data_IF_672926812768
#
_entry.id   IF_672926812768
#
_cell.length_a   1.000
_cell.length_b   1.000
_cell.length_c   1.000
_cell.angle_alpha   90.00
_cell.angle_beta   90.00
_cell.angle_gamma   90.00
#
_symmetry.space_group_name_H-M   'P 1'
#
loop_
_entity.id
_entity.type
_entity.pdbx_description
1 polymer ?
#
# COMPACT_ATOMS: atom_id res chain seq x y z
N UNK A 1 0.26 -4.66 -25.63
CA UNK A 1 0.83 -3.29 -25.02
C UNK A 1 1.88 -3.30 -24.60
N UNK A 2 3.16 -2.84 -24.74
CA UNK A 2 4.53 -2.81 -24.13
C UNK A 2 4.81 -1.09 -23.89
N UNK A 3 4.77 -0.61 -22.54
CA UNK A 3 5.17 0.74 -22.35
C UNK A 3 7.14 0.73 -21.66
N UNK A 4 7.67 1.22 -21.50
CA UNK A 4 9.07 1.61 -21.17
C UNK A 4 9.62 3.26 -20.96
N UNK A 5 10.10 3.40 -20.21
CA UNK A 5 10.86 4.50 -20.04
C UNK A 5 11.89 4.44 -21.10
N UNK A 6 12.61 5.99 -21.07
CA UNK A 6 13.95 5.58 -22.01
C UNK A 6 15.01 5.20 -21.38
N UNK A 7 14.98 4.81 -20.08
CA UNK A 7 16.34 3.61 -19.80
C UNK A 7 16.27 2.32 -19.69
N UNK A 8 15.45 2.07 -19.38
CA UNK A 8 14.64 0.42 -20.17
C UNK A 8 14.75 0.13 -21.36
N UNK A 9 14.17 0.92 -22.53
CA UNK A 9 14.55 1.21 -23.79
C UNK A 9 15.54 0.64 -24.53
N UNK A 10 16.75 1.54 -23.76
CA UNK A 10 17.76 1.54 -24.03
C UNK A 10 18.72 0.28 -23.37
N UNK A 11 18.13 -0.43 -22.53
CA UNK A 11 19.21 -1.40 -21.82
C UNK A 11 18.41 -2.68 -22.35
N UNK A 12 17.20 -2.94 -22.56
CA UNK A 12 16.44 -3.89 -22.91
C UNK A 12 16.49 -4.35 -24.39
N UNK A 13 17.03 -6.00 -24.75
CA UNK A 13 16.54 -5.98 -26.22
C UNK A 13 15.46 -5.98 -26.81
N UNK A 14 15.45 -5.13 -28.26
CA UNK A 14 14.38 -4.34 -28.92
C UNK A 14 13.39 -5.48 -29.07
N UNK A 15 14.19 -6.56 -29.83
CA UNK A 15 13.49 -7.35 -30.17
C UNK A 15 12.60 -8.30 -29.78
N UNK A 16 12.56 -8.53 -28.16
CA UNK A 16 12.11 -9.67 -27.44
C UNK A 16 12.10 -8.72 -26.17
N UNK A 17 11.63 -7.22 -26.03
CA UNK A 17 11.94 -6.91 -24.86
C UNK A 17 10.83 -7.49 -23.77
N UNK A 18 9.62 -8.18 -24.37
CA UNK A 18 8.50 -8.19 -23.29
C UNK A 18 8.67 -9.89 -22.78
N UNK A 19 9.35 -10.60 -24.05
CA UNK A 19 9.82 -11.74 -23.49
C UNK A 19 11.06 -12.11 -22.41
N UNK A 20 11.91 -11.13 -22.75
CA UNK A 20 13.04 -10.96 -21.75
C UNK A 20 12.67 -10.44 -20.33
N UNK A 21 11.93 -9.10 -20.51
CA UNK A 21 11.64 -8.95 -19.14
C UNK A 21 10.37 -10.06 -18.23
N UNK A 22 9.94 -10.55 -18.97
CA UNK A 22 8.93 -11.61 -18.62
C UNK A 22 9.82 -12.47 -17.41
N UNK A 23 11.07 -12.95 -18.35
CA UNK A 23 11.90 -14.22 -17.73
C UNK A 23 12.92 -13.50 -17.18
N UNK A 24 13.13 -12.10 -17.01
CA UNK A 24 14.26 -11.60 -16.46
C UNK A 24 14.95 -12.06 -14.77
N UNK A 25 16.41 -12.24 -14.94
CA UNK A 25 16.83 -13.24 -14.18
C UNK A 25 17.07 -12.22 -12.92
N UNK A 26 16.92 -12.77 -11.42
CA UNK A 26 17.81 -11.93 -10.35
C UNK A 26 16.80 -12.25 -9.03
N UNK A 27 17.35 -11.65 -8.48
CA UNK A 27 16.47 -12.16 -6.70
C UNK A 27 15.88 -12.27 -6.66
N UNK A 28 14.85 -13.46 -6.52
CA UNK A 28 13.86 -14.21 -6.52
C UNK A 28 12.89 -13.81 -5.11
N UNK A 29 12.18 -13.22 -4.83
CA UNK A 29 11.74 -12.64 -3.69
C UNK A 29 10.10 -13.61 -3.42
N UNK A 30 9.56 -13.67 -4.13
CA UNK A 30 8.41 -14.45 -4.56
C UNK A 30 7.89 -15.25 -5.56
N UNK A 31 8.22 -16.66 -5.63
CA UNK A 31 7.61 -17.39 -6.91
C UNK A 31 6.48 -18.43 -6.44
N UNK A 32 5.20 -18.26 -6.72
CA UNK A 32 3.66 -18.72 -6.81
C UNK A 32 3.55 -19.10 -7.94
N UNK A 33 3.18 -20.43 -8.42
CA UNK A 33 2.65 -21.06 -9.51
C UNK A 33 2.73 -20.34 -10.95
N UNK A 34 1.79 -18.62 -11.12
CA UNK A 34 1.73 -17.96 -12.45
C UNK A 34 2.13 -16.06 -12.21
N UNK A 35 3.17 -16.52 -10.53
CA UNK A 35 3.12 -15.20 -10.10
C UNK A 35 5.02 -15.12 -10.22
N UNK A 36 5.65 -14.31 -10.59
CA UNK A 36 7.05 -14.07 -9.51
C UNK A 36 7.30 -12.89 -9.71
N UNK A 37 8.23 -12.10 -8.62
CA UNK A 37 8.37 -11.19 -7.91
C UNK A 37 10.11 -11.35 -8.33
N UNK A 38 10.91 -10.25 -8.76
CA UNK A 38 12.30 -10.43 -9.54
C UNK A 38 12.61 -9.23 -9.03
N UNK A 39 13.64 -9.08 -8.42
CA UNK A 39 14.73 -8.08 -8.16
C UNK A 39 15.71 -8.14 -9.33
N UNK A 40 16.11 -6.88 -9.94
CA UNK A 40 17.49 -7.25 -10.91
C UNK A 40 17.95 -5.65 -10.99
N UNK A 41 19.30 -5.91 -11.39
CA UNK A 41 20.05 -4.53 -12.17
C UNK A 41 20.08 -4.54 -13.39
N UNK A 42 19.45 -2.92 -13.74
CA UNK A 42 20.01 -3.13 -15.10
C UNK A 42 20.44 -1.76 -15.88
N UNK A 43 21.38 -1.24 -16.57
CA UNK A 43 22.33 -0.35 -16.66
C UNK A 43 21.76 0.91 -15.51
N UNK A 44 22.95 0.08 -14.24
CA UNK A 44 23.15 -0.08 -13.03
C UNK A 44 21.71 1.01 -12.22
N UNK A 45 20.86 0.35 -12.67
CA UNK A 45 19.89 0.97 -12.22
C UNK A 45 19.09 -0.65 -11.32
N UNK A 46 18.57 0.27 -9.95
CA UNK A 46 17.74 -1.57 -9.44
C UNK A 46 16.38 -1.24 -9.43
N UNK A 47 15.86 -2.51 -9.81
CA UNK A 47 14.28 -2.30 -10.31
C UNK A 47 13.95 -3.62 -9.91
N UNK A 48 12.60 -4.23 -9.30
CA UNK A 48 11.40 -4.84 -9.30
C UNK A 48 10.64 -5.43 -10.26
N UNK A 49 10.64 -6.51 -10.84
CA UNK A 49 9.44 -6.81 -11.71
C UNK A 49 8.05 -7.72 -10.78
N UNK A 50 6.83 -7.54 -11.12
CA UNK A 50 6.02 -8.35 -10.96
C UNK A 50 5.62 -9.11 -12.65
N UNK A 51 5.91 -10.02 -12.64
CA UNK A 51 5.45 -10.82 -13.43
C UNK A 51 4.51 -11.91 -13.34
N UNK A 52 3.42 -11.54 -14.41
CA UNK A 52 2.06 -12.38 -14.36
C UNK A 52 1.86 -13.23 -15.50
N UNK A 53 1.46 -14.69 -15.69
CA UNK A 53 1.29 -15.99 -16.77
C UNK A 53 -0.18 -15.87 -15.90
N UNK A 54 -0.68 -16.12 -17.37
CA UNK A 54 -2.09 -17.22 -17.19
C UNK A 54 -2.68 -17.86 -16.57
N UNK A 55 -3.35 -17.64 -15.39
CA UNK A 55 -4.30 -18.40 -14.38
C UNK A 55 -5.05 -19.38 -15.61
N UNK A 56 -4.97 -20.75 -15.71
CA UNK A 56 -5.59 -21.60 -16.47
C UNK A 56 -7.43 -21.91 -16.26
N UNK A 57 -8.19 -21.72 -17.39
CA UNK A 57 -9.51 -21.94 -16.80
C UNK A 57 -10.32 -22.50 -15.44
N UNK A 58 -9.53 -23.86 -14.98
CA UNK A 58 -9.78 -24.15 -13.93
C UNK A 58 -9.65 -23.51 -12.88
N UNK A 59 -8.68 -22.23 -12.46
CA UNK A 59 -8.63 -21.70 -11.58
C UNK A 59 -9.20 -20.55 -11.84
N UNK A 60 -9.68 -19.86 -12.80
CA UNK A 60 -10.61 -18.77 -12.71
C UNK A 60 -11.70 -19.16 -12.44
N UNK A 61 -12.17 -20.25 -12.73
CA UNK A 61 -13.69 -21.22 -12.50
C UNK A 61 -13.45 -21.19 -10.69
N UNK A 62 -12.65 -22.08 -10.63
CA UNK A 62 -12.58 -21.78 -8.78
C UNK A 62 -12.79 -20.73 -7.94
N UNK A 63 -12.25 -19.91 -8.06
CA UNK A 63 -11.41 -18.39 -7.47
C UNK A 63 -13.59 -17.98 -7.63
N UNK A 64 -13.74 -17.84 -9.22
CA UNK A 64 -15.77 -17.36 -9.37
C UNK A 64 -16.54 -18.21 -8.33
N UNK A 65 -16.60 -19.40 -8.60
CA UNK A 65 -17.28 -20.72 -7.21
C UNK A 65 -17.15 -19.89 -5.91
N UNK A 66 -16.13 -19.44 -5.33
CA UNK A 66 -16.09 -18.60 -4.38
C UNK A 66 -16.23 -17.31 -4.21
N UNK A 67 -16.17 -16.87 -4.57
CA UNK A 67 -16.98 -15.36 -5.33
C UNK A 67 -15.75 -14.66 -5.26
N UNK A 68 -14.21 -14.45 -5.58
CA UNK A 68 -13.23 -14.07 -5.06
C UNK A 68 -12.58 -14.02 -7.00
N UNK A 69 -12.75 -12.58 -7.10
CA UNK A 69 -11.79 -12.34 -8.37
C UNK A 69 -10.12 -12.75 -8.60
N UNK A 70 -10.00 -13.33 -9.57
CA UNK A 70 -8.65 -13.71 -9.14
C UNK A 70 -7.50 -12.62 -9.59
N UNK A 71 -6.64 -12.60 -9.49
CA UNK A 71 -5.37 -11.57 -10.09
C UNK A 71 -5.02 -12.25 -10.85
N UNK A 72 -5.36 -11.89 -12.30
CA UNK A 72 -5.12 -12.25 -13.65
C UNK A 72 -4.02 -11.96 -14.56
N UNK A 73 -3.47 -10.46 -13.82
CA UNK A 73 -2.68 -9.95 -14.20
C UNK A 73 -2.11 -8.42 -13.68
N UNK A 74 -0.99 -7.64 -13.88
CA UNK A 74 -0.24 -6.83 -13.09
C UNK A 74 -0.74 -5.33 -13.53
N UNK A 75 -2.21 -5.42 -14.43
CA UNK A 75 -2.66 -3.99 -14.67
C UNK A 75 -3.40 -3.06 -13.81
N UNK A 76 -4.30 -4.05 -13.11
CA UNK A 76 -4.61 -3.14 -11.52
C UNK A 76 -3.84 -2.46 -10.96
N UNK A 77 -2.71 -3.10 -10.61
CA UNK A 77 -1.65 -2.11 -9.98
C UNK A 77 -1.31 -1.05 -10.77
N UNK A 78 -0.74 -0.91 -11.97
CA UNK A 78 -0.43 0.05 -12.72
C UNK A 78 -1.60 1.48 -12.77
N UNK A 79 -2.89 1.03 -12.69
CA UNK A 79 -3.65 1.63 -12.96
C UNK A 79 -3.97 2.45 -11.21
N UNK A 80 -3.47 1.50 -10.30
CA UNK A 80 -3.65 2.01 -9.24
C UNK A 80 -2.19 2.94 -8.84
N UNK A 81 -1.44 3.08 -9.23
CA UNK A 81 -0.20 3.57 -9.34
C UNK A 81 -0.39 5.03 -9.95
N UNK A 82 -1.10 5.14 -11.38
CA UNK A 82 -1.46 6.44 -11.82
C UNK A 82 -2.33 7.00 -11.40
N UNK A 83 -3.79 6.29 -10.69
CA UNK A 83 -4.62 7.47 -9.75
C UNK A 83 -4.30 7.97 -8.37
N UNK A 84 -3.72 6.98 -7.88
CA UNK A 84 -2.92 7.45 -6.68
C UNK A 84 -1.85 8.59 -6.62
N UNK A 85 -0.74 8.63 -7.78
CA UNK A 85 -0.48 9.69 -7.72
C UNK A 85 -1.04 10.97 -8.69
N UNK A 86 -1.86 10.42 -9.58
CA UNK A 86 -3.41 11.58 -10.04
C UNK A 86 -3.77 12.18 -9.11
N UNK A 87 -3.98 11.68 -8.03
CA UNK A 87 -4.62 11.94 -6.97
C UNK A 87 -3.60 12.86 -5.36
N UNK A 88 -2.32 12.65 -5.85
CA UNK A 88 -1.24 12.94 -5.12
C UNK A 88 -1.12 12.89 -4.06
N UNK A 89 -1.05 11.24 -3.90
CA UNK A 89 -0.45 10.13 -3.34
C UNK A 89 0.92 9.81 -4.07
N UNK A 90 1.83 9.56 -3.19
CA UNK A 90 3.34 9.28 -3.48
C UNK A 90 3.24 7.64 -3.30
N UNK A 91 3.55 7.13 -4.91
CA UNK A 91 3.76 5.62 -5.12
C UNK A 91 5.35 5.16 -5.43
N UNK A 92 5.75 4.14 -5.77
CA UNK A 92 6.39 3.66 -6.39
C UNK A 92 6.54 3.94 -7.85
N UNK A 93 7.03 4.23 -8.65
CA UNK A 93 7.67 4.74 -9.98
C UNK A 93 7.04 3.49 -10.52
N UNK A 94 6.93 3.91 -11.70
CA UNK A 94 6.24 2.46 -12.91
C UNK A 94 7.33 2.76 -14.03
N UNK A 95 8.51 2.47 -14.48
CA UNK A 95 8.99 2.93 -15.80
C UNK A 95 9.06 1.79 -16.87
N UNK A 96 8.38 0.62 -16.32
CA UNK A 96 8.09 -0.34 -17.41
C UNK A 96 6.69 -1.34 -16.84
N UNK A 97 5.68 -1.25 -17.92
CA UNK A 97 4.55 -2.26 -17.86
C UNK A 97 4.37 -3.00 -19.01
N UNK A 98 4.05 -4.27 -19.22
CA UNK A 98 3.47 -4.75 -20.56
C UNK A 98 2.28 -5.68 -20.05
N UNK A 99 1.33 -5.87 -20.91
CA UNK A 99 0.17 -6.81 -21.43
C UNK A 99 0.47 -7.29 -22.51
N UNK A 100 -0.24 -8.99 -22.56
CA UNK A 100 -0.19 -9.34 -23.98
C UNK A 100 -1.50 -10.55 -23.64
N UNK A 101 -1.95 -10.72 -24.81
CA UNK A 101 -3.14 -11.73 -24.68
C UNK A 101 -4.28 -11.19 -24.70
N UNK A 102 -5.59 -11.84 -24.50
CA UNK A 102 -6.81 -11.75 -24.47
C UNK A 102 -7.58 -12.04 -23.69
N UNK A 103 -7.55 -13.45 -23.28
CA UNK A 103 -8.10 -14.31 -22.07
C UNK A 103 -7.44 -14.45 -20.81
N UNK A 104 -8.46 -14.50 -20.13
CA UNK A 104 -7.84 -14.57 -18.23
C UNK A 104 -6.44 -15.40 -18.08
N UNK A 105 -7.07 -16.54 -19.18
CA UNK A 105 -6.09 -17.69 -19.09
C UNK A 105 -4.70 -17.65 -19.80
N UNK A 106 -4.97 -16.86 -20.90
CA UNK A 106 -3.51 -16.47 -21.81
C UNK A 106 -2.80 -15.17 -21.84
N UNK A 107 -3.65 -14.47 -20.49
CA UNK A 107 -2.96 -13.20 -19.87
C UNK A 107 -1.70 -12.91 -19.63
N UNK A 108 -0.63 -12.55 -20.00
CA UNK A 108 0.54 -12.47 -19.29
C UNK A 108 0.77 -10.87 -19.35
N UNK A 109 1.08 -10.33 -18.15
CA UNK A 109 1.81 -9.19 -17.71
C UNK A 109 2.91 -9.02 -17.06
N UNK A 110 3.41 -7.99 -16.85
CA UNK A 110 4.50 -7.33 -15.96
C UNK A 110 4.20 -5.84 -15.74
N UNK A 111 4.91 -5.86 -14.44
CA UNK A 111 4.86 -4.23 -13.80
C UNK A 111 6.52 -3.93 -13.36
N UNK A 112 7.62 -3.17 -14.22
CA UNK A 112 8.44 -2.74 -13.60
C UNK A 112 8.21 -1.37 -12.75
N UNK A 113 8.82 -1.73 -11.50
CA UNK A 113 9.44 -0.43 -10.38
C UNK A 113 10.65 -0.05 -10.05
N UNK A 114 10.75 1.02 -9.55
CA UNK A 114 12.69 1.25 -9.03
C UNK A 114 12.46 0.83 -7.61
N UNK A 115 13.52 0.13 -7.29
CA UNK A 115 13.88 -0.73 -6.03
C UNK A 115 13.73 0.75 -4.98
N UNK A 116 13.08 0.66 -4.01
CA UNK A 116 13.00 1.89 -2.47
C UNK A 116 14.08 1.56 -1.83
N UNK A 117 15.41 1.82 -2.07
CA UNK A 117 16.31 1.95 -1.54
C UNK A 117 16.35 3.03 -0.20
N UNK A 118 17.16 2.50 1.09
CA UNK A 118 16.94 3.19 2.06
C UNK A 118 15.89 3.81 2.30
N UNK A 119 15.07 3.10 2.27
CA UNK A 119 13.55 3.43 3.01
C UNK A 119 13.12 2.27 4.22
N UNK A 120 12.46 2.73 4.76
CA UNK A 120 12.17 2.24 6.32
C UNK A 120 10.61 1.99 6.37
N UNK A 121 10.56 0.68 6.59
CA UNK A 121 8.66 0.80 6.95
C UNK A 121 7.99 2.08 8.49
N UNK A 122 7.00 1.83 8.37
CA UNK A 122 6.26 2.92 9.14
C UNK A 122 6.31 2.04 10.50
N UNK A 123 5.92 0.67 10.64
CA UNK A 123 6.10 -0.78 10.82
C UNK A 123 6.83 -0.60 11.85
N UNK A 124 8.39 -0.44 11.04
CA UNK A 124 9.22 -0.56 11.48
C UNK A 124 9.89 0.36 12.40
N UNK A 125 9.57 1.63 11.83
CA UNK A 125 10.18 2.90 12.62
C UNK A 125 9.71 2.83 13.95
N UNK A 126 7.98 2.45 13.86
CA UNK A 126 7.41 2.31 15.38
C UNK A 126 7.19 1.75 16.35
N UNK A 127 7.97 0.26 16.16
CA UNK A 127 8.07 -0.90 16.53
C UNK A 127 8.36 -0.41 18.19
N UNK A 128 9.04 0.48 18.57
CA UNK A 128 9.68 0.55 19.73
C UNK A 128 9.38 2.04 20.24
N UNK A 129 8.57 2.37 19.59
CA UNK A 129 7.18 3.80 20.25
C UNK A 129 6.34 3.50 21.51
N UNK A 130 5.96 2.11 21.88
CA UNK A 130 5.01 2.27 22.98
C UNK A 130 6.08 2.29 24.29
N UNK A 131 5.80 3.15 24.91
CA UNK A 131 5.91 3.61 26.49
C UNK A 131 6.84 5.12 25.96
N UNK A 132 7.24 4.60 25.29
CA UNK A 132 8.93 5.88 24.96
C UNK A 132 8.45 7.33 24.90
N UNK A 133 9.08 8.06 25.73
CA UNK A 133 9.03 9.42 25.48
C UNK A 133 9.90 10.23 25.19
N UNK A 134 9.47 11.47 24.64
CA UNK A 134 10.23 12.37 24.27
C UNK A 134 9.64 13.28 23.65
N UNK A 135 9.65 14.62 23.18
CA UNK A 135 9.25 15.90 22.37
C UNK A 135 9.36 15.59 21.27
N UNK A 136 10.64 15.30 20.27
CA UNK A 136 10.78 14.63 18.87
C UNK A 136 9.73 13.68 18.45
N UNK A 137 9.65 12.22 19.24
CA UNK A 137 8.66 11.47 19.33
C UNK A 137 7.42 11.52 19.09
N UNK A 138 6.81 13.08 20.20
CA UNK A 138 5.59 13.21 20.26
C UNK A 138 5.26 13.82 18.70
N UNK A 139 5.91 14.82 18.26
CA UNK A 139 5.87 15.52 17.29
C UNK A 139 5.98 14.89 16.03
N UNK A 140 6.49 14.12 16.10
CA UNK A 140 6.90 13.07 14.55
C UNK A 140 5.79 12.26 14.53
N UNK A 141 5.29 11.87 15.53
CA UNK A 141 4.15 10.81 15.45
C UNK A 141 2.68 11.83 15.12
N UNK A 142 2.63 12.70 15.98
CA UNK A 142 1.74 13.78 15.08
C UNK A 142 1.73 13.92 13.42
N UNK A 143 2.69 14.76 13.23
CA UNK A 143 2.77 14.66 11.88
C UNK A 143 2.60 13.10 10.98
N UNK A 144 3.07 11.77 11.62
CA UNK A 144 2.60 10.74 10.42
C UNK A 144 1.19 10.46 10.63
N UNK A 145 1.00 11.07 11.66
CA UNK A 145 -0.81 10.43 11.83
C UNK A 145 -1.84 11.50 10.63
N UNK A 146 -1.25 12.96 11.37
CA UNK A 146 -1.85 13.79 9.96
C UNK A 146 -1.70 13.04 8.50
N UNK A 147 -0.64 12.57 8.46
CA UNK A 147 -0.36 12.52 6.67
C UNK A 147 -0.72 10.85 6.22
N UNK A 148 -1.00 10.13 7.22
CA UNK A 148 -1.29 9.20 6.80
C UNK A 148 -3.14 9.15 6.75
N UNK A 149 -3.73 10.41 7.83
CA UNK A 149 -4.97 10.42 7.32
C UNK A 149 -5.37 11.47 6.10
N UNK A 150 -4.54 12.41 5.61
CA UNK A 150 -4.48 12.71 4.64
C UNK A 150 -4.33 11.47 3.33
N UNK A 151 -3.82 10.83 3.30
CA UNK A 151 -3.35 9.64 2.62
C UNK A 151 -4.75 9.15 2.23
N UNK A 152 -4.99 8.13 3.23
CA UNK A 152 -6.14 7.37 3.67
C UNK A 152 -7.55 8.57 2.89
N UNK A 153 -7.95 9.93 3.21
CA UNK A 153 -8.80 10.68 2.65
C UNK A 153 -8.55 11.04 1.25
N UNK A 154 -7.37 10.82 0.62
CA UNK A 154 -7.21 11.70 -0.59
C UNK A 154 -7.31 10.27 -1.45
N UNK A 155 -7.32 8.96 -1.34
CA UNK A 155 -6.85 7.51 -2.05
C UNK A 155 -8.63 7.35 -1.94
N UNK A 156 -9.43 7.65 -0.67
CA UNK A 156 -10.84 7.34 -0.50
C UNK A 156 -11.40 8.13 -1.38
N UNK A 157 -11.26 9.34 -0.99
CA UNK A 157 -12.11 10.79 -1.79
C UNK A 157 -12.09 10.04 -3.47
N UNK A 158 -11.19 9.93 -4.03
CA UNK A 158 -10.63 9.48 -5.52
C UNK A 158 -11.36 8.16 -5.87
N UNK A 159 -12.45 7.60 -4.89
CA UNK A 159 -12.54 6.07 -4.67
C UNK A 159 -11.89 4.82 -4.82
N UNK A 160 -10.70 5.21 -4.42
CA UNK A 160 -10.00 4.43 -4.30
C UNK A 160 -9.77 3.30 -2.78
N UNK A 161 -9.90 2.26 -2.48
CA UNK A 161 -9.53 1.54 -1.47
C UNK A 161 -8.61 0.50 -1.50
N UNK A 162 -7.36 0.33 -0.32
CA UNK A 162 -6.30 -0.68 -0.47
C UNK A 162 -6.49 -1.93 -0.70
N UNK A 163 -7.78 -2.59 0.53
CA UNK A 163 -7.94 -3.63 1.27
C UNK A 163 -6.44 -4.15 1.60
N UNK A 164 -5.56 -3.80 1.82
CA UNK A 164 -4.30 -4.17 2.94
C UNK A 164 -3.25 -3.04 3.39
N UNK A 165 -3.98 -2.16 3.68
CA UNK A 165 -4.15 -0.80 4.22
C UNK A 165 -3.21 -0.19 5.71
N UNK A 166 -2.27 -0.87 5.69
CA UNK A 166 -1.45 -1.50 6.99
C UNK A 166 -0.03 -0.60 7.01
N UNK A 167 0.97 -0.27 8.59
CA UNK A 167 1.66 0.46 8.59
C UNK A 167 3.09 -0.17 7.67
N UNK A 168 3.00 -1.50 7.95
CA UNK A 168 3.95 -1.87 7.13
C UNK A 168 3.94 -1.45 5.39
N UNK A 169 2.92 -1.13 4.91
CA UNK A 169 2.68 -0.63 3.75
C UNK A 169 2.78 1.12 3.22
N UNK A 170 3.85 1.95 4.06
CA UNK A 170 3.87 3.25 4.41
C UNK A 170 5.48 3.28 4.53
N UNK A 171 5.76 3.20 3.29
CA UNK A 171 7.59 3.72 3.31
C UNK A 171 8.27 4.98 3.38
N UNK A 172 9.36 5.63 4.53
CA UNK A 172 9.66 6.64 3.90
C UNK A 172 11.08 6.50 4.19
N UNK A 173 12.28 7.41 4.12
CA UNK A 173 13.71 7.71 3.83
C UNK A 173 14.11 7.17 5.21
N UNK A 174 14.70 5.88 5.51
CA UNK A 174 15.82 5.58 6.11
C UNK A 174 16.76 6.64 6.88
N UNK A 175 16.03 7.42 8.48
CA UNK A 175 17.31 8.39 8.48
C UNK A 175 17.67 8.71 10.40
N UNK A 176 18.34 9.26 10.66
CA UNK A 176 18.61 9.29 12.43
C UNK A 176 17.27 10.01 12.66
N UNK A 177 16.05 9.40 12.94
CA UNK A 177 14.98 9.64 13.50
C UNK A 177 15.00 10.72 14.80
N UNK A 178 15.85 10.25 15.65
CA UNK A 178 16.06 10.75 16.86
C UNK A 178 16.32 12.10 16.46
N UNK A 179 17.29 13.04 16.11
CA UNK A 179 17.33 13.76 15.57
C UNK A 179 15.90 15.08 14.24
N UNK A 180 15.20 13.76 14.17
CA UNK A 180 14.50 15.02 13.36
C UNK A 180 13.35 16.03 14.05
N UNK A 181 13.27 17.01 13.01
CA UNK A 181 12.19 18.43 13.60
C UNK A 181 11.09 18.46 12.69
N UNK A 182 10.11 19.36 13.26
CA UNK A 182 9.59 19.78 12.57
C UNK A 182 9.61 20.48 11.01
N UNK A 183 10.66 21.29 11.04
CA UNK A 183 11.50 21.37 9.66
C UNK A 183 11.68 20.40 8.65
N UNK A 184 12.05 19.26 9.20
CA UNK A 184 12.35 17.98 8.31
C UNK A 184 10.78 17.62 7.41
N UNK A 185 10.59 17.53 5.89
CA UNK A 185 10.05 16.96 5.60
C UNK A 185 9.90 15.39 5.88
N UNK A 186 8.97 15.02 6.00
CA UNK A 186 8.42 13.67 5.99
C UNK A 186 7.75 13.00 4.77
N UNK A 187 8.23 12.16 3.77
CA UNK A 187 7.52 12.02 2.92
C UNK A 187 6.86 10.17 2.96
N UNK A 188 5.76 9.83 2.75
CA UNK A 188 5.24 8.65 2.67
C UNK A 188 5.12 8.36 1.37
N UNK A 189 5.51 7.16 1.16
CA UNK A 189 5.53 6.51 -0.45
C UNK A 189 4.45 4.82 0.15
N UNK A 190 3.44 4.93 -0.36
CA UNK A 190 2.28 3.83 -0.39
C UNK A 190 2.51 3.27 -0.93
N UNK A 191 3.06 1.64 -0.92
CA UNK A 191 3.09 0.08 -1.56
C UNK A 191 2.37 -0.38 -1.43
N UNK A 192 2.20 -2.08 -2.67
CA UNK A 192 1.82 -3.07 -2.51
C UNK A 192 0.29 -2.43 -2.67
N UNK A 193 0.01 -2.25 -4.29
CA UNK A 193 -1.08 -1.36 -4.66
C UNK A 193 -2.11 -2.73 -5.66
N UNK A 194 -1.32 -3.68 -5.46
CA UNK A 194 -1.94 -5.04 -6.33
C UNK A 194 -3.40 -5.63 -6.34
N UNK A 195 -3.60 -4.83 -4.58
CA UNK A 195 -5.43 -5.41 -4.48
C UNK A 195 -6.46 -4.25 -4.69
N UNK A 196 -5.68 -3.06 -4.48
CA UNK A 196 -6.32 -1.75 -4.76
C UNK A 196 -7.43 -1.90 -5.84
N UNK A 197 -8.55 -1.42 -5.16
CA UNK A 197 -9.67 -1.64 -6.31
C UNK A 197 -10.51 0.31 -6.23
N UNK A 198 -10.81 0.68 -7.77
CA UNK A 198 -11.42 1.60 -7.91
C UNK A 198 -13.35 1.82 -8.23
N UNK A 199 -13.88 2.81 -7.71
CA UNK A 199 -15.49 2.62 -7.81
C UNK A 199 -15.20 4.35 -8.04
N UNK A 200 -17.28 4.45 -8.23
CA UNK A 200 -17.20 6.27 -7.93
C UNK A 200 -16.94 6.75 -6.64
N UNK A 201 -17.81 5.40 -5.42
CA UNK A 201 -17.54 5.91 -4.38
C UNK A 201 -17.01 4.55 -3.40
N UNK A 202 -15.95 4.79 -2.71
CA UNK A 202 -15.89 3.98 -1.65
C UNK A 202 -16.58 3.34 -0.79
N UNK A 203 -17.69 2.43 -0.39
CA UNK A 203 -18.71 1.95 0.19
C UNK A 203 -17.80 1.17 1.22
N UNK A 204 -18.97 1.90 2.62
CA UNK A 204 -18.13 1.86 3.92
C UNK A 204 -17.64 0.63 4.45
N UNK A 205 -17.93 -0.63 4.04
CA UNK A 205 -17.42 -1.98 3.96
C UNK A 205 -15.84 -1.92 4.35
N UNK A 206 -15.77 -0.86 2.98
CA UNK A 206 -14.07 -0.97 2.60
C UNK A 206 -13.35 0.18 3.20
N UNK A 207 -13.73 1.32 3.61
CA UNK A 207 -13.79 2.19 4.47
C UNK A 207 -13.57 1.70 5.94
N UNK A 208 -14.12 0.68 6.41
CA UNK A 208 -14.10 0.20 7.75
C UNK A 208 -12.88 -0.99 7.81
N UNK A 209 -12.70 -1.82 6.96
CA UNK A 209 -11.52 -2.31 6.37
C UNK A 209 -10.19 -1.61 6.68
N UNK A 210 -10.25 -0.92 5.45
CA UNK A 210 -8.59 -0.07 5.57
C UNK A 210 -8.65 0.74 6.38
N UNK A 211 -9.18 1.62 6.84
CA UNK A 211 -9.16 2.40 8.05
C UNK A 211 -9.00 1.64 9.81
N UNK A 212 -9.61 -0.09 10.07
CA UNK A 212 -9.32 -0.90 10.72
C UNK A 212 -8.06 -1.36 10.32
N UNK A 213 -7.44 -1.73 9.12
CA UNK A 213 -6.47 -2.35 8.77
C UNK A 213 -5.09 -1.14 9.57
N UNK A 214 -5.14 0.12 9.09
CA UNK A 214 -4.60 1.18 9.54
C UNK A 214 -4.31 0.81 11.06
N UNK A 215 -5.45 0.90 11.61
CA UNK A 215 -5.47 1.29 12.77
C UNK A 215 -5.17 0.24 14.07
N UNK A 216 -5.43 -1.25 13.26
CA UNK A 216 -5.05 -2.48 13.49
C UNK A 216 -3.29 -2.41 13.92
N UNK A 217 -2.57 -2.24 12.98
CA UNK A 217 -1.45 -2.03 12.79
C UNK A 217 -0.72 -0.80 13.55
N UNK A 218 -1.62 0.09 13.95
CA UNK A 218 -0.83 0.87 14.85
C UNK A 218 -1.35 0.91 16.34
N UNK A 219 -1.70 0.08 16.76
CA UNK A 219 -1.99 -0.29 18.13
C UNK A 219 -1.07 -0.74 18.94
N UNK A 220 0.34 -1.00 18.34
CA UNK A 220 1.34 -1.64 19.26
C UNK A 220 2.39 -0.23 18.97
N UNK A 221 2.18 0.92 18.13
CA UNK A 221 2.95 1.95 17.61
C UNK A 221 2.95 3.07 19.06
N UNK A 222 2.26 3.10 19.83
CA UNK A 222 2.04 3.74 21.11
C UNK A 222 1.03 4.87 20.63
N UNK A 223 0.29 4.71 20.22
CA UNK A 223 -0.74 5.92 19.38
C UNK A 223 -2.10 5.68 21.00
N UNK A 224 -2.12 7.21 20.44
CA UNK A 224 -2.87 7.30 22.10
C UNK A 224 -4.37 7.78 21.61
N UNK A 225 -5.46 7.72 22.48
CA UNK A 225 -6.71 8.51 22.10
C UNK A 225 -6.65 9.89 21.54
N UNK A 226 -5.98 10.67 21.59
CA UNK A 226 -5.69 11.99 21.45
C UNK A 226 -5.12 12.12 19.95
N UNK A 227 -4.33 10.87 19.15
CA UNK A 227 -4.02 10.66 18.35
C UNK A 227 -4.83 10.20 17.02
N UNK A 228 -5.88 8.76 18.02
CA UNK A 228 -7.15 8.95 16.99
C UNK A 228 -7.89 9.98 16.93
N UNK A 229 -8.06 11.11 18.05
CA UNK A 229 -8.89 11.92 17.21
C UNK A 229 -8.30 13.06 16.24
N UNK A 230 -7.00 13.36 16.24
CA UNK A 230 -6.37 13.84 15.42
C UNK A 230 -6.52 13.21 13.98
N UNK A 231 -6.21 11.97 13.87
CA UNK A 231 -6.90 11.05 12.65
C UNK A 231 -7.72 11.54 12.12
N UNK A 232 -9.19 11.29 13.05
CA UNK A 232 -10.49 11.51 12.86
C UNK A 232 -10.55 12.99 11.94
N UNK A 233 -10.30 14.07 12.54
CA UNK A 233 -10.34 15.38 12.14
C UNK A 233 -9.17 15.63 10.79
N UNK A 234 -8.80 15.03 10.76
CA UNK A 234 -7.81 15.23 9.70
C UNK A 234 -8.08 14.52 8.46
N UNK A 235 -8.87 13.45 8.81
CA UNK A 235 -9.03 12.15 7.66
C UNK A 235 -10.75 12.91 6.75
N UNK A 236 -11.60 13.86 7.66
CA UNK A 236 -12.88 14.74 7.38
C UNK A 236 -12.25 15.52 6.48
N UNK A 237 -10.88 16.52 7.13
CA UNK A 237 -10.72 17.75 7.42
C UNK A 237 -11.77 18.55 7.81
N UNK A 238 -12.48 18.19 9.12
CA UNK A 238 -13.39 18.97 10.05
C UNK A 238 -13.33 18.69 11.40
N UNK A 239 -13.61 19.75 12.36
CA UNK A 239 -13.78 19.38 14.17
C UNK A 239 -14.37 18.16 14.00
N UNK A 240 -13.08 17.42 14.71
CA UNK A 240 -13.22 16.25 15.27
C UNK A 240 -15.03 15.45 15.95
N UNK A 241 -15.56 16.88 16.64
CA UNK A 241 -16.75 16.97 17.69
C UNK A 241 -17.96 16.20 16.09
N UNK A 242 -17.79 17.86 15.33
CA UNK A 242 -19.01 17.43 14.20
C UNK A 242 -18.75 15.64 13.76
N UNK A 243 -17.58 15.66 13.09
CA UNK A 243 -17.30 14.02 12.70
C UNK A 243 -18.02 13.12 13.41
N UNK A 244 -17.52 12.84 14.43
CA UNK A 244 -18.15 11.88 15.81
C UNK A 244 -19.60 12.07 15.90
N UNK A 245 -19.95 12.65 15.67
CA UNK A 245 -21.76 13.30 16.09
C UNK A 245 -22.68 13.27 15.00
N UNK A 246 -21.91 12.86 14.09
CA UNK A 246 -22.35 13.05 12.64
C UNK A 246 -22.46 11.45 11.56
N UNK A 247 -20.77 10.94 11.73
CA UNK A 247 -19.96 9.44 11.67
C UNK A 247 -19.85 8.29 12.86
N UNK A 248 -20.53 8.40 14.39
CA UNK A 248 -19.89 7.30 15.02
C UNK A 248 -19.98 6.24 15.13
N UNK A 249 -21.16 5.97 14.11
CA UNK A 249 -21.37 4.38 13.46
C UNK A 249 -20.10 3.58 12.85
N UNK A 250 -19.45 4.77 12.31
CA UNK A 250 -18.85 4.77 11.25
C UNK A 250 -17.53 4.08 12.30
N UNK A 251 -16.88 5.46 12.39
CA UNK A 251 -15.75 4.98 13.85
C UNK A 251 -15.90 3.55 14.62
N UNK A 252 -17.10 3.26 15.61
CA UNK A 252 -17.41 2.25 16.39
C UNK A 252 -16.90 0.90 15.45
N UNK A 253 -17.22 0.80 14.15
CA UNK A 253 -16.43 -0.38 13.37
C UNK A 253 -15.51 -0.27 12.85
N UNK A 254 -14.82 0.60 12.50
CA UNK A 254 -13.55 0.65 12.31
C UNK A 254 -12.62 0.23 13.74
N UNK A 255 -13.36 0.54 14.40
CA UNK A 255 -12.72 0.39 16.34
C UNK A 255 -12.49 -1.23 16.39
N UNK A 256 -13.75 -1.74 16.15
CA UNK A 256 -14.06 -2.77 15.80
C UNK A 256 -13.57 -4.22 15.52
N UNK A 257 -13.40 -3.62 14.18
CA UNK A 257 -12.64 -3.75 13.15
C UNK A 257 -11.15 -4.19 13.52
N UNK A 258 -10.38 -3.43 13.92
CA UNK A 258 -9.33 -3.07 14.47
C UNK A 258 -8.77 -4.50 15.24
N UNK A 259 -9.75 -4.56 16.61
CA UNK A 259 -9.64 -4.81 17.76
C UNK A 259 -9.86 -6.28 17.87
N UNK A 260 -10.75 -6.85 16.66
CA UNK A 260 -11.17 -8.07 16.13
C UNK A 260 -9.77 -8.56 15.22
N UNK A 261 -9.02 -7.94 14.67
CA UNK A 261 -7.90 -8.33 13.29
C UNK A 261 -6.66 -8.31 14.92
N UNK A 262 -6.40 -7.60 15.73
CA UNK A 262 -5.35 -7.73 17.15
C UNK A 262 -6.19 -8.84 17.33
N UNK A 263 -6.58 -9.21 18.13
CA UNK A 263 -7.01 -10.35 19.01
C UNK A 263 -7.25 -12.02 17.87
N UNK A 264 -7.21 -11.58 16.90
CA UNK A 264 -7.18 -13.13 15.71
C UNK A 264 -5.73 -13.10 15.43
N UNK A 265 -5.03 -12.29 15.11
CA UNK A 265 -3.48 -12.52 14.48
C UNK A 265 -2.69 -12.46 15.54
N UNK A 266 -2.31 -11.91 16.81
CA UNK A 266 -1.46 -11.76 18.04
C UNK A 266 -2.36 -12.76 18.93
N UNK A 267 -3.12 -12.86 19.53
CA UNK A 267 -3.97 -14.01 20.47
C UNK A 267 -3.51 -13.13 21.59
N UNK A 268 -3.80 -12.31 21.67
CA UNK A 268 -3.42 -11.01 23.19
C UNK A 268 -4.88 -9.95 23.18
N UNK A 269 -4.68 -9.19 24.19
CA UNK A 269 -5.69 -8.10 24.43
C UNK A 269 -4.52 -6.94 23.62
N UNK A 270 -5.55 -6.10 22.79
CA UNK A 270 -4.97 -4.89 22.32
C UNK A 270 -4.89 -4.55 23.85
N UNK A 271 -3.55 -3.07 23.26
CA UNK A 271 -3.37 -2.13 24.32
C UNK A 271 -4.47 -1.28 24.19
N UNK A 272 -4.89 -0.87 25.94
CA UNK A 272 -5.89 0.10 26.16
C UNK A 272 -5.61 1.43 26.04
N UNK A 273 -6.47 1.75 24.61
CA UNK A 273 -6.35 3.03 23.92
C UNK A 273 -7.89 3.64 24.44
N UNK A 274 -8.95 2.82 24.51
CA UNK A 274 -9.88 3.41 24.60
C UNK A 274 -10.60 3.60 25.38
#
# INVERSE_FOLDING_TARGET
MLELDEHLRAHVPKENAFDWLMRVEGQVHRAVKNRRTVEFHLGGRHYFIKAHRGVGWREVFKNWLYGRAPIVSAEPEWRAIAALNAAGVVTPSCPGKGLRGSAPANLESFIVMHALEGMISLEDLTKDWRGARGRTRVLLKRTLVQQLARIARVMHGAGLNHRDFYLCHFLTRDRDWANWTPADKVELTLIDLHRVQRRDAVPERWLVKDLGGLLFSALDAGITRRDLLRFVAAYRAQPCREVLEREGGLWKKVQTNALKLYRSVHRREPPGIF
#
